data_IF_701691897780
#
_entry.id   IF_701691897780
#
_cell.length_a   1.000
_cell.length_b   1.000
_cell.length_c   1.000
_cell.angle_alpha   90.00
_cell.angle_beta   90.00
_cell.angle_gamma   90.00
#
_symmetry.space_group_name_H-M   'P 1'
#
loop_
_entity.id
_entity.type
_entity.pdbx_description
1 polymer ?
#
# COMPACT_ATOMS: atom_id res chain seq x y z
N UNK A 1 15.30 25.52 17.18
CA UNK A 1 14.44 26.16 16.60
C UNK A 1 13.53 24.36 16.72
N UNK A 2 12.74 24.35 17.20
CA UNK A 2 11.84 23.23 17.70
C UNK A 2 11.14 22.55 16.49
N UNK A 3 11.80 21.14 16.08
CA UNK A 3 10.92 20.10 15.56
C UNK A 3 9.82 19.88 16.19
N UNK A 4 8.36 20.41 15.94
CA UNK A 4 7.27 20.15 15.96
C UNK A 4 7.10 19.22 15.53
N UNK A 5 6.74 17.88 16.52
CA UNK A 5 6.58 16.30 17.18
C UNK A 5 4.94 16.73 15.98
N UNK A 6 4.59 15.81 15.30
CA UNK A 6 3.71 15.73 14.02
C UNK A 6 2.52 14.78 15.50
N UNK A 7 1.95 15.26 15.94
CA UNK A 7 0.90 14.42 16.57
C UNK A 7 0.24 13.15 15.62
N UNK A 8 -0.24 12.17 16.43
CA UNK A 8 -0.23 10.75 15.42
C UNK A 8 -2.00 11.26 14.13
N UNK A 9 -1.31 10.84 13.52
CA UNK A 9 -1.94 11.10 11.86
C UNK A 9 -2.92 9.72 11.90
N UNK A 10 -4.37 9.83 11.90
CA UNK A 10 -5.28 9.37 11.88
C UNK A 10 -5.29 7.37 12.53
N UNK A 11 -5.89 7.04 13.85
CA UNK A 11 -5.80 6.26 14.77
C UNK A 11 -6.20 4.38 14.11
N UNK A 12 -5.99 4.42 12.63
CA UNK A 12 -6.15 3.13 12.12
C UNK A 12 -4.44 2.61 12.26
N UNK A 13 -3.59 3.05 11.79
CA UNK A 13 -2.60 2.33 12.42
C UNK A 13 -1.78 1.57 13.59
N UNK A 14 -2.23 2.18 14.78
CA UNK A 14 -2.06 1.60 15.82
C UNK A 14 -2.65 0.37 16.31
N UNK A 15 -3.78 0.39 16.16
CA UNK A 15 -4.79 -1.34 16.46
C UNK A 15 -4.52 -2.19 15.57
N UNK A 16 -4.38 -1.37 14.06
CA UNK A 16 -4.07 -2.44 13.03
C UNK A 16 -2.74 -3.47 13.21
N UNK A 17 -1.75 -2.42 13.92
CA UNK A 17 -0.64 -3.11 14.18
C UNK A 17 -0.70 -4.38 15.83
N UNK A 18 -1.36 -3.81 16.40
CA UNK A 18 -1.99 -4.48 17.39
C UNK A 18 -2.32 -6.00 17.51
N UNK A 19 -3.53 -5.29 16.31
CA UNK A 19 -4.50 -6.79 15.69
C UNK A 19 -3.35 -7.93 15.37
N UNK A 20 -2.34 -6.93 14.32
CA UNK A 20 -1.34 -8.25 13.91
C UNK A 20 -0.67 -8.29 14.44
N UNK A 21 -0.37 -8.54 15.73
CA UNK A 21 0.72 -8.69 16.41
C UNK A 21 -0.06 -10.05 17.29
N UNK A 22 -1.40 -10.17 17.46
CA UNK A 22 -1.96 -11.76 17.46
C UNK A 22 -1.63 -12.92 16.34
N UNK A 23 -1.45 -12.77 15.33
CA UNK A 23 -1.20 -13.30 14.15
C UNK A 23 0.63 -13.80 14.22
N UNK A 24 1.15 -14.84 13.79
CA UNK A 24 2.54 -15.50 13.45
C UNK A 24 3.09 -14.27 12.40
N UNK A 25 4.11 -14.27 12.67
CA UNK A 25 5.08 -13.28 11.52
C UNK A 25 5.49 -11.73 12.05
N UNK A 26 5.87 -11.03 11.71
CA UNK A 26 6.34 -10.03 11.77
C UNK A 26 4.97 -9.23 11.46
N UNK A 27 4.40 -8.65 12.29
CA UNK A 27 3.29 -7.72 12.59
C UNK A 27 3.31 -6.42 10.99
N UNK A 28 4.64 -5.62 11.20
CA UNK A 28 4.40 -5.07 10.18
C UNK A 28 4.60 -4.84 9.08
N UNK A 29 5.51 -6.56 8.73
CA UNK A 29 5.31 -7.38 7.12
C UNK A 29 4.14 -7.34 6.74
N UNK A 30 3.12 -8.03 7.87
CA UNK A 30 2.06 -7.97 7.40
C UNK A 30 1.25 -7.07 6.90
N UNK A 31 0.69 -5.99 7.79
CA UNK A 31 0.18 -4.29 8.01
C UNK A 31 0.70 -4.21 6.07
N UNK A 32 2.29 -3.66 6.33
CA UNK A 32 2.51 -2.94 4.81
C UNK A 32 1.82 -4.09 3.39
N UNK A 33 1.77 -5.32 3.78
CA UNK A 33 1.81 -6.24 2.29
C UNK A 33 0.18 -5.72 2.36
N UNK A 34 -0.44 -6.26 3.38
CA UNK A 34 -1.88 -6.07 3.17
C UNK A 34 -2.70 -4.50 2.80
N UNK A 35 -1.62 -3.37 3.03
CA UNK A 35 -1.97 -1.80 2.90
C UNK A 35 -1.44 -1.45 1.40
N UNK A 36 -0.32 -2.31 1.27
CA UNK A 36 0.08 -1.70 -0.33
C UNK A 36 -1.05 -2.95 -1.20
N UNK A 37 -1.21 -4.13 -1.19
CA UNK A 37 -1.79 -4.48 -2.09
C UNK A 37 -3.39 -4.10 -1.74
N UNK A 38 -3.93 -4.08 -1.29
CA UNK A 38 -5.24 -2.92 -1.19
C UNK A 38 -5.00 -1.62 -1.87
N UNK A 39 -4.27 -0.91 -1.94
CA UNK A 39 -3.76 0.68 -2.03
C UNK A 39 -3.70 0.45 -3.89
N UNK A 40 -2.70 -0.60 -4.21
CA UNK A 40 -2.54 -1.17 -5.57
C UNK A 40 -4.01 -1.69 -6.04
N UNK A 41 -4.87 -2.20 -5.61
CA UNK A 41 -6.13 -3.19 -5.97
C UNK A 41 -7.08 -2.06 -6.41
N UNK A 42 -6.83 -0.67 -5.29
CA UNK A 42 -7.75 0.14 -5.45
C UNK A 42 -7.15 1.43 -6.82
N UNK A 43 -5.92 1.43 -7.27
CA UNK A 43 -5.36 2.62 -8.02
C UNK A 43 -5.65 1.65 -9.27
N UNK A 44 -5.75 0.41 -9.17
CA UNK A 44 -5.69 -0.14 -10.99
C UNK A 44 -7.35 -0.63 -10.70
N UNK A 45 -8.47 -0.31 -10.48
CA UNK A 45 -9.48 -0.26 -10.30
C UNK A 45 -9.81 0.68 -11.11
N UNK A 46 -9.56 1.98 -10.01
CA UNK A 46 -10.05 3.04 -10.26
C UNK A 46 -9.28 3.93 -11.33
N UNK A 47 -8.07 3.99 -11.44
CA UNK A 47 -7.32 5.04 -11.76
C UNK A 47 -6.32 4.29 -13.19
N UNK A 48 -6.42 3.39 -13.47
CA UNK A 48 -5.48 2.68 -14.64
C UNK A 48 -5.52 3.38 -15.98
N UNK A 49 -7.15 3.79 -16.70
CA UNK A 49 -7.61 4.93 -17.16
C UNK A 49 -7.28 6.77 -16.97
N UNK A 50 -6.76 6.83 -15.75
CA UNK A 50 -6.48 8.29 -15.49
C UNK A 50 -4.95 8.92 -16.19
N UNK A 51 -5.24 9.90 -17.52
CA UNK A 51 -3.78 10.48 -18.15
C UNK A 51 -2.97 10.53 -17.25
N UNK A 52 -2.78 11.44 -15.63
CA UNK A 52 -2.50 11.97 -14.75
C UNK A 52 -1.85 11.02 -13.81
N UNK A 53 -2.26 9.64 -13.48
CA UNK A 53 -1.71 8.68 -13.15
C UNK A 53 -1.06 8.24 -14.23
N UNK A 54 -1.35 7.46 -15.09
CA UNK A 54 -0.30 6.99 -15.81
C UNK A 54 1.04 7.97 -16.48
N UNK A 55 0.72 9.24 -16.27
CA UNK A 55 2.03 9.68 -16.68
C UNK A 55 2.84 9.56 -15.32
N UNK A 56 2.48 10.05 -14.23
CA UNK A 56 3.13 9.56 -13.15
C UNK A 56 3.78 7.71 -13.22
N UNK A 57 3.10 7.38 -13.81
CA UNK A 57 3.93 5.63 -13.89
C UNK A 57 4.88 5.46 -14.52
N UNK A 58 5.04 6.16 -16.05
CA UNK A 58 5.98 5.98 -16.96
C UNK A 58 7.11 7.06 -16.81
N UNK A 59 6.74 8.03 -16.15
CA UNK A 59 7.80 8.84 -15.15
C UNK A 59 8.43 7.92 -14.21
N UNK A 60 7.61 7.27 -13.33
CA UNK A 60 8.61 6.68 -12.08
C UNK A 60 9.46 5.41 -12.89
N UNK A 61 9.23 4.75 -14.41
CA UNK A 61 9.30 3.70 -15.03
C UNK A 61 8.60 2.52 -14.46
N UNK A 62 7.71 2.62 -14.07
CA UNK A 62 6.54 1.78 -13.66
C UNK A 62 6.50 1.99 -11.46
N UNK A 63 6.21 0.70 -11.10
CA UNK A 63 6.22 0.26 -9.56
C UNK A 63 7.87 0.18 -9.06
N UNK A 64 8.08 0.35 -8.20
CA UNK A 64 9.22 -0.67 -7.40
C UNK A 64 9.42 -1.86 -7.71
N UNK A 65 10.13 -2.99 -7.74
CA UNK A 65 10.26 -4.33 -7.62
C UNK A 65 9.14 -4.73 -6.90
N UNK A 66 9.32 -4.87 -5.21
CA UNK A 66 8.37 -4.83 -4.35
C UNK A 66 7.04 -5.04 -4.99
N UNK A 67 6.59 -3.95 -5.40
CA UNK A 67 5.47 -3.28 -5.36
C UNK A 67 4.75 -3.92 -6.65
N UNK A 68 5.64 -3.61 -8.00
CA UNK A 68 5.56 -4.62 -9.31
C UNK A 68 5.05 -5.85 -8.99
N UNK A 69 5.93 -6.84 -8.16
CA UNK A 69 5.72 -8.82 -8.08
C UNK A 69 4.41 -8.54 -7.57
N UNK A 70 3.60 -7.67 -6.74
CA UNK A 70 2.39 -7.80 -5.95
C UNK A 70 1.30 -7.97 -7.12
N UNK A 71 1.98 -6.93 -8.30
CA UNK A 71 0.33 -6.68 -8.96
C UNK A 71 -0.09 -8.12 -10.17
N UNK A 72 0.62 -9.40 -10.17
CA UNK A 72 0.06 -10.61 -10.50
C UNK A 72 -0.87 -11.48 -8.98
N UNK A 73 -0.81 -10.77 -7.93
CA UNK A 73 -1.56 -10.99 -6.72
C UNK A 73 -3.05 -10.32 -6.67
N UNK A 74 -3.28 -9.33 -7.35
CA UNK A 74 -4.32 -8.71 -6.87
C UNK A 74 -5.13 -9.50 -8.21
N UNK A 75 -4.56 -9.26 -9.58
CA UNK A 75 -5.54 -9.85 -10.39
C UNK A 75 -6.28 -11.55 -10.22
N UNK A 76 -5.64 -12.47 -9.34
CA UNK A 76 -5.80 -13.73 -9.28
C UNK A 76 -7.14 -13.64 -8.68
N UNK A 77 -7.62 -12.65 -8.12
CA UNK A 77 -9.19 -12.77 -7.93
C UNK A 77 -10.08 -12.10 -8.84
N UNK A 78 -10.34 -12.94 -9.73
CA UNK A 78 -11.38 -12.29 -10.93
C UNK A 78 -11.56 -13.58 -12.16
N UNK A 79 -10.52 -14.69 -11.88
CA UNK A 79 -10.60 -15.41 -13.11
C UNK A 79 -10.80 -17.09 -11.86
#
# INVERSE_FOLDING_TARGET
>A
MSHAVRGPSKFWGYFRVLDACAEPGCPVCRCLTAHSVRYLDGLLYEHVNDPGTRARLHASRGFCGWHASMVPRIHAVGR
#
